data_IF_858192884515
#
_entry.id   IF_858192884515
#
_cell.length_a   1.000
_cell.length_b   1.000
_cell.length_c   1.000
_cell.angle_alpha   90.00
_cell.angle_beta   90.00
_cell.angle_gamma   90.00
#
_symmetry.space_group_name_H-M   'P 1'
#
loop_
_entity.id
_entity.type
_entity.pdbx_description
1 polymer ?
#
# COMPACT_ATOMS: atom_id res chain seq x y z
N UNK A 1 1.83 -18.67 -5.51
CA UNK A 1 1.29 -17.27 -5.01
C UNK A 1 2.61 -16.47 -6.15
N UNK A 2 2.16 -14.97 -6.07
CA UNK A 2 2.48 -14.06 -7.07
C UNK A 2 3.53 -13.38 -6.23
N UNK A 3 4.05 -12.35 -7.40
CA UNK A 3 5.23 -11.88 -6.91
C UNK A 3 4.92 -10.48 -6.26
N UNK A 4 3.70 -10.15 -6.89
CA UNK A 4 3.25 -9.07 -6.26
C UNK A 4 1.98 -8.99 -5.26
N UNK A 5 2.00 -10.52 -4.89
CA UNK A 5 1.09 -10.71 -3.71
C UNK A 5 1.88 -10.17 -2.55
N UNK A 6 1.01 -8.98 -1.69
CA UNK A 6 1.96 -7.79 -0.52
C UNK A 6 1.26 -8.97 0.35
N UNK A 7 2.34 -9.40 1.32
CA UNK A 7 2.54 -9.83 3.07
C UNK A 7 2.40 -9.59 3.79
N UNK A 8 2.90 -8.31 3.72
CA UNK A 8 3.21 -6.83 5.10
C UNK A 8 2.54 -5.62 4.38
N UNK A 9 2.36 -4.92 5.10
CA UNK A 9 1.77 -3.42 4.88
C UNK A 9 2.13 -2.44 6.04
N UNK A 10 3.31 -1.51 6.37
CA UNK A 10 3.16 -0.42 7.06
C UNK A 10 2.86 1.01 6.42
N UNK A 11 1.89 1.71 6.80
CA UNK A 11 1.09 2.41 6.55
C UNK A 11 2.15 3.78 6.59
N UNK A 12 2.20 5.09 6.76
CA UNK A 12 2.79 6.22 7.42
C UNK A 12 1.81 7.35 7.31
N UNK A 13 2.26 8.55 8.23
CA UNK A 13 1.34 9.46 8.13
C UNK A 13 1.39 10.44 7.14
N UNK A 14 2.22 10.24 6.04
CA UNK A 14 2.10 10.93 4.78
C UNK A 14 1.79 10.67 4.09
N UNK A 15 1.27 9.55 4.01
CA UNK A 15 0.02 8.60 3.03
C UNK A 15 0.94 8.08 2.19
N UNK A 16 1.81 7.05 2.89
CA UNK A 16 2.89 6.24 1.86
C UNK A 16 2.11 4.93 2.58
N UNK A 17 2.75 4.03 1.89
CA UNK A 17 2.41 2.85 1.95
C UNK A 17 3.97 1.87 2.03
N UNK A 18 4.70 1.48 3.17
CA UNK A 18 5.47 0.34 2.45
C UNK A 18 5.24 -0.56 2.53
N UNK A 19 4.96 -1.50 1.62
CA UNK A 19 4.70 -2.70 1.19
C UNK A 19 5.67 -3.75 1.19
N UNK A 20 5.80 -5.06 1.86
CA UNK A 20 6.77 -6.07 1.25
C UNK A 20 5.91 -7.36 0.74
N UNK A 21 6.45 -7.55 -0.46
CA UNK A 21 5.86 -8.78 -1.54
C UNK A 21 6.34 -9.98 -1.22
N UNK A 22 5.59 -11.01 -2.07
CA UNK A 22 5.77 -12.15 -1.29
C UNK A 22 7.41 -12.89 -1.84
N UNK A 23 7.94 -12.08 -2.52
CA UNK A 23 9.61 -12.70 -2.22
C UNK A 23 10.46 -11.92 -1.62
N UNK A 24 10.29 -11.25 -0.62
CA UNK A 24 10.76 -10.37 0.16
C UNK A 24 11.20 -9.02 -0.27
N UNK A 25 10.25 -8.70 -1.48
CA UNK A 25 11.25 -7.36 -2.19
C UNK A 25 10.44 -6.34 -1.28
N UNK A 26 10.85 -4.99 -0.87
CA UNK A 26 10.04 -3.94 -0.43
C UNK A 26 9.72 -2.67 -1.41
N UNK A 27 8.75 -2.00 -1.30
CA UNK A 27 8.90 -1.01 -2.10
C UNK A 27 7.83 -0.27 -1.90
N UNK A 28 7.99 1.26 -2.07
CA UNK A 28 7.30 1.74 -1.45
C UNK A 28 5.97 2.45 -2.07
N UNK A 29 5.08 2.54 -1.78
CA UNK A 29 3.81 3.22 -2.55
C UNK A 29 3.36 4.71 -2.33
N UNK A 30 3.30 5.47 -2.85
CA UNK A 30 2.75 7.24 -2.22
C UNK A 30 1.27 7.08 -2.62
N UNK A 31 0.52 7.51 -1.73
CA UNK A 31 -0.99 7.08 -2.16
C UNK A 31 -1.54 8.54 -2.66
N UNK A 32 -0.76 9.65 -2.08
CA UNK A 32 -1.27 11.02 -1.96
C UNK A 32 -1.79 11.05 -3.54
N UNK A 33 -1.78 10.75 -4.53
CA UNK A 33 -2.24 11.02 -5.95
C UNK A 33 -3.92 10.88 -6.05
N UNK A 34 -3.94 9.21 -5.34
CA UNK A 34 -5.57 8.36 -5.48
C UNK A 34 -6.13 9.20 -4.25
N UNK A 35 -5.56 9.89 -3.45
CA UNK A 35 -6.51 10.56 -2.41
C UNK A 35 -7.54 11.70 -2.99
N UNK A 36 -7.32 12.10 -4.40
CA UNK A 36 -7.95 12.85 -5.41
C UNK A 36 -9.32 12.08 -5.50
N UNK A 37 -9.35 10.76 -5.53
CA UNK A 37 -10.16 10.23 -6.58
C UNK A 37 -11.70 10.24 -5.11
N UNK A 38 -12.80 10.49 -5.03
CA UNK A 38 -13.60 10.68 -4.53
C UNK A 38 -14.10 9.34 -3.88
N UNK A 39 -14.28 8.14 -4.21
CA UNK A 39 -13.88 6.46 -3.75
C UNK A 39 -12.72 6.75 -2.49
N UNK A 40 -11.80 7.36 -2.63
CA UNK A 40 -10.82 7.11 -1.34
C UNK A 40 -10.97 8.26 -0.70
N UNK A 41 -12.17 9.15 -0.54
CA UNK A 41 -12.18 10.60 0.37
C UNK A 41 -11.73 10.08 2.06
N UNK A 42 -12.98 9.07 2.68
CA UNK A 42 -12.47 8.46 3.71
C UNK A 42 -11.35 8.65 4.17
N UNK A 43 -10.40 8.21 3.13
CA UNK A 43 -8.64 8.15 3.55
C UNK A 43 -7.93 9.33 4.30
N UNK A 44 -8.80 10.55 3.68
CA UNK A 44 -8.31 11.47 3.67
C UNK A 44 -7.99 11.95 5.36
N UNK A 45 -8.61 11.36 6.09
CA UNK A 45 -8.73 10.76 7.74
C UNK A 45 -7.14 10.08 8.26
N UNK A 46 -6.04 10.48 8.38
CA UNK A 46 -4.86 10.01 8.00
C UNK A 46 -4.95 8.90 9.66
N UNK A 47 -5.85 9.21 10.37
CA UNK A 47 -5.64 7.47 10.97
C UNK A 47 -6.66 6.73 10.59
N UNK A 48 -7.35 6.85 9.88
CA UNK A 48 -8.20 5.83 9.45
C UNK A 48 -7.43 4.98 8.15
N UNK A 49 -6.56 5.82 7.58
CA UNK A 49 -5.37 5.70 6.60
C UNK A 49 -4.51 4.53 7.48
N UNK A 50 -4.33 4.80 8.82
CA UNK A 50 -2.90 4.38 9.19
C UNK A 50 -3.34 2.90 9.71
N UNK A 51 -4.83 2.50 9.57
CA UNK A 51 -5.28 1.03 9.56
C UNK A 51 -5.11 0.47 8.87
N UNK A 52 -4.53 0.29 7.32
CA UNK A 52 -4.16 -0.46 6.87
C UNK A 52 -4.05 -1.83 6.80
N UNK A 53 -4.13 -2.48 6.31
CA UNK A 53 -3.96 -3.78 6.61
C UNK A 53 -3.69 -5.08 5.20
N UNK A 54 -2.88 -6.20 5.30
CA UNK A 54 -3.60 -7.47 4.52
C UNK A 54 -4.02 -8.34 4.39
N UNK A 55 -4.90 -8.47 3.20
CA UNK A 55 -5.92 -9.38 3.60
C UNK A 55 -6.16 -9.82 2.03
N UNK A 56 -6.36 -10.80 1.67
CA UNK A 56 -6.28 -11.27 0.21
C UNK A 56 -5.05 -10.86 -0.53
N UNK A 57 -4.05 -10.51 0.19
CA UNK A 57 -2.76 -10.87 -0.55
C UNK A 57 -2.47 -9.34 -1.35
N UNK A 58 -3.71 -8.29 -1.02
CA UNK A 58 -3.13 -7.20 -0.73
C UNK A 58 -3.66 -6.06 0.19
N UNK A 59 -3.56 -4.31 0.17
CA UNK A 59 -3.60 -3.97 1.46
C UNK A 59 -5.41 -3.33 0.67
N UNK A 60 -6.28 -3.50 2.30
CA UNK A 60 -7.50 -3.15 2.35
C UNK A 60 -7.53 -2.47 3.66
N UNK A 61 -8.78 -1.64 3.72
CA UNK A 61 -9.00 -0.71 4.75
C UNK A 61 -10.44 -1.45 5.32
N UNK A 62 -11.53 -1.59 4.61
CA UNK A 62 -12.72 -2.23 4.98
C UNK A 62 -13.21 -3.00 3.24
N UNK A 63 -14.11 -3.42 4.10
CA UNK A 63 -14.64 -4.33 2.83
C UNK A 63 -14.65 -3.11 1.37
N UNK A 64 -14.92 -2.35 1.49
CA UNK A 64 -15.38 -1.41 0.41
C UNK A 64 -14.16 -0.62 0.02
N UNK A 65 -12.86 -0.62 0.48
CA UNK A 65 -11.76 -0.14 0.05
C UNK A 65 -10.77 -0.75 0.30
N UNK A 66 -10.17 -1.36 -0.92
CA UNK A 66 -9.25 -1.82 -0.87
C UNK A 66 -8.32 -1.41 -2.64
N UNK A 67 -7.23 -2.15 -2.57
CA UNK A 67 -6.43 -1.84 -3.65
C UNK A 67 -5.60 -3.06 -4.39
N UNK A 68 -5.78 -2.94 -5.57
CA UNK A 68 -5.15 -4.09 -6.54
C UNK A 68 -4.06 -4.28 -6.11
N UNK A 69 -3.28 -5.71 -5.76
CA UNK A 69 -1.91 -6.23 -5.31
C UNK A 69 -1.44 -5.48 -6.60
N UNK A 70 -1.25 -6.05 -7.76
CA UNK A 70 -0.32 -5.70 -9.25
C UNK A 70 -0.69 -4.40 -9.30
N UNK A 71 -1.44 -3.39 -8.88
CA UNK A 71 -1.33 -1.89 -9.16
C UNK A 71 0.04 -1.49 -8.69
N UNK A 72 -0.42 -1.98 -7.26
CA UNK A 72 0.73 -1.87 -5.88
C UNK A 72 1.70 -2.30 -6.72
N UNK A 73 2.06 -3.35 -6.93
CA UNK A 73 3.24 -4.00 -7.44
C UNK A 73 3.94 -2.87 -8.22
N UNK A 74 3.57 -2.68 -9.42
CA UNK A 74 3.92 -1.82 -10.72
C UNK A 74 3.99 -0.17 -10.44
N UNK A 75 3.30 0.33 -9.54
CA UNK A 75 3.26 1.92 -9.63
C UNK A 75 3.99 2.04 -8.10
N UNK A 76 4.29 1.10 -7.16
CA UNK A 76 5.35 1.60 -6.05
C UNK A 76 7.02 2.08 -6.58
N UNK A 77 7.84 2.31 -5.45
CA UNK A 77 8.69 2.30 -5.85
C UNK A 77 10.20 1.81 -4.92
N UNK A 78 10.57 0.74 -5.45
CA UNK A 78 11.48 -0.40 -4.96
C UNK A 78 12.44 0.80 -3.99
N UNK A 79 12.55 0.08 -2.58
CA UNK A 79 13.43 0.34 -1.75
C UNK A 79 14.44 0.18 -1.86
N UNK A 80 15.72 1.68 -1.98
CA UNK A 80 17.06 1.24 -1.84
C UNK A 80 17.63 0.74 -0.78
N UNK A 81 18.30 0.07 -0.26
CA UNK A 81 18.75 0.03 1.13
C UNK A 81 20.22 -0.57 0.86
N UNK A 82 20.96 -0.33 1.96
CA UNK A 82 22.02 -0.71 1.25
C UNK A 82 22.69 0.33 0.71
N UNK A 83 22.21 0.04 0.46
CA UNK A 83 23.64 1.13 -0.13
C UNK A 83 23.42 1.78 0.29
N UNK A 84 22.78 1.93 0.44
CA UNK A 84 23.65 2.75 0.73
C UNK A 84 23.71 3.42 1.32
#
# INVERSE_FOLDING_TARGET
MFRWSVVNVEPTRDYKLILTFAKGEKKIFDFTPLLANKINEPLLNVDFFMTAKVHHNTVMWNENLDVCPEYLYEKSKKISHGKA
#
